data_IF_482493778122
#
_entry.id   IF_482493778122
#
_cell.length_a   1.000
_cell.length_b   1.000
_cell.length_c   1.000
_cell.angle_alpha   90.00
_cell.angle_beta   90.00
_cell.angle_gamma   90.00
#
_symmetry.space_group_name_H-M   'P 1'
#
loop_
_entity.id
_entity.type
_entity.pdbx_description
1 polymer ?
#
# COMPACT_ATOMS: atom_id res chain seq x y z
N UNK A 1 -15.99 7.31 -8.40
CA UNK A 1 -14.99 7.74 -8.96
C UNK A 1 -13.51 7.12 -9.44
N UNK A 2 -12.85 7.04 -10.34
CA UNK A 2 -11.72 5.67 -10.64
C UNK A 2 -10.52 6.15 -9.34
N UNK A 3 -10.72 7.28 -9.06
CA UNK A 3 -9.49 7.67 -7.49
C UNK A 3 -10.32 6.82 -5.87
N UNK A 4 -11.62 6.29 -6.23
CA UNK A 4 -12.49 6.09 -4.86
C UNK A 4 -11.70 4.42 -4.64
N UNK A 5 -11.37 3.69 -5.51
CA UNK A 5 -11.06 2.82 -5.40
C UNK A 5 -9.40 2.75 -4.63
N UNK A 6 -8.84 3.33 -5.07
CA UNK A 6 -7.49 4.00 -4.42
C UNK A 6 -7.73 4.57 -2.88
N UNK A 7 -8.41 5.51 -2.64
CA UNK A 7 -8.89 6.05 -1.40
C UNK A 7 -9.19 4.86 -0.13
N UNK A 8 -10.00 4.06 -0.42
CA UNK A 8 -10.79 3.35 0.01
C UNK A 8 -9.73 1.50 0.25
N UNK A 9 -8.61 1.09 -0.92
CA UNK A 9 -7.60 0.33 -0.35
C UNK A 9 -6.69 1.06 0.73
N UNK A 10 -6.58 2.46 0.65
CA UNK A 10 -5.54 3.07 1.57
C UNK A 10 -6.17 3.11 3.08
N UNK A 11 -7.72 3.23 2.57
CA UNK A 11 -8.15 3.30 4.44
C UNK A 11 -8.12 2.01 4.64
N UNK A 12 -8.57 1.00 4.04
CA UNK A 12 -8.49 -0.50 4.57
C UNK A 12 -6.78 -0.37 5.13
N UNK A 13 -6.03 -0.43 4.52
CA UNK A 13 -4.26 -0.84 4.70
C UNK A 13 -4.14 -0.33 5.57
N UNK A 14 -4.36 1.04 5.68
CA UNK A 14 -4.20 1.98 7.20
C UNK A 14 -4.84 1.67 8.68
N UNK A 15 -6.16 1.07 8.71
CA UNK A 15 -6.56 0.10 9.43
C UNK A 15 -5.84 -0.99 9.69
N UNK A 16 -5.45 -1.96 8.88
CA UNK A 16 -4.45 -3.29 8.91
C UNK A 16 -3.27 -2.79 9.95
N UNK A 17 -2.65 -1.58 9.48
CA UNK A 17 -1.38 -1.37 9.42
C UNK A 17 -1.69 -0.29 11.20
N UNK A 18 -2.31 0.12 11.78
CA UNK A 18 -2.47 0.40 13.36
C UNK A 18 -2.58 -0.98 14.07
N UNK A 19 -3.00 -1.86 13.52
CA UNK A 19 -3.41 -3.16 14.41
C UNK A 19 -2.18 -4.30 14.42
N UNK A 20 -1.09 -3.95 13.10
CA UNK A 20 -0.28 -4.80 12.88
C UNK A 20 1.07 -3.73 13.78
N UNK A 21 0.83 -2.83 13.23
CA UNK A 21 2.23 -1.72 14.45
C UNK A 21 1.95 -1.79 16.09
N UNK A 22 0.68 -2.14 16.24
CA UNK A 22 0.43 -1.85 17.19
C UNK A 22 1.16 -3.50 18.40
N UNK A 23 0.97 -4.83 17.78
CA UNK A 23 1.10 -6.10 17.63
C UNK A 23 2.74 -6.44 17.68
N UNK A 24 3.14 -5.34 16.81
CA UNK A 24 4.83 -5.05 17.16
C UNK A 24 5.51 -4.11 18.14
N UNK A 25 4.86 -3.45 18.27
CA UNK A 25 5.00 -2.04 19.25
C UNK A 25 5.43 -3.06 20.63
N UNK A 26 3.89 -4.24 21.05
CA UNK A 26 4.06 -4.67 22.14
C UNK A 26 5.28 -6.07 22.05
N UNK A 27 5.15 -6.43 20.42
CA UNK A 27 6.31 -7.32 20.85
C UNK A 27 7.99 -7.16 20.99
N UNK A 28 8.17 -5.74 20.36
CA UNK A 28 9.44 -5.75 20.12
C UNK A 28 9.88 -4.11 20.66
N UNK A 29 8.93 -3.28 21.08
CA UNK A 29 9.39 -2.32 22.10
C UNK A 29 8.52 -1.27 21.70
N UNK A 30 8.34 0.15 22.63
CA UNK A 30 8.00 1.41 21.83
C UNK A 30 8.80 1.75 20.59
N UNK A 31 10.33 2.18 20.82
CA UNK A 31 10.81 2.89 20.11
C UNK A 31 10.59 2.02 18.74
N UNK A 32 10.57 0.56 18.57
CA UNK A 32 10.64 0.21 16.84
C UNK A 32 9.18 0.43 16.97
N UNK A 33 8.34 0.55 17.54
CA UNK A 33 6.78 1.08 17.02
C UNK A 33 6.72 2.14 16.83
N UNK A 34 7.11 3.44 17.04
CA UNK A 34 7.43 4.62 16.59
C UNK A 34 7.73 4.86 14.95
N UNK A 35 9.13 3.65 15.12
CA UNK A 35 9.33 4.06 13.40
C UNK A 35 8.62 3.14 12.69
N UNK A 36 7.88 2.13 12.97
CA UNK A 36 7.17 1.33 12.08
C UNK A 36 5.52 2.42 12.06
N UNK A 37 5.25 3.29 12.91
CA UNK A 37 3.75 3.96 13.35
C UNK A 37 4.01 4.68 11.95
N UNK A 38 5.03 5.12 11.24
CA UNK A 38 5.31 6.29 10.04
C UNK A 38 5.26 5.63 8.90
N UNK A 39 6.55 4.19 8.61
CA UNK A 39 6.91 3.64 7.51
C UNK A 39 6.00 2.70 6.84
N UNK A 40 5.14 1.79 7.98
CA UNK A 40 4.64 1.18 7.79
C UNK A 40 3.22 1.16 7.44
N UNK A 41 2.96 2.12 8.14
CA UNK A 41 1.60 3.09 7.78
C UNK A 41 1.53 3.39 6.41
N UNK A 42 2.57 4.33 5.71
CA UNK A 42 3.11 4.79 4.52
C UNK A 42 3.42 3.76 3.44
N UNK A 43 3.66 2.36 3.79
CA UNK A 43 3.57 0.80 2.98
C UNK A 43 2.91 0.24 2.79
N UNK A 44 2.03 0.06 3.56
CA UNK A 44 0.35 -0.40 4.01
C UNK A 44 -0.28 0.66 3.08
N UNK A 45 -0.17 1.67 3.07
CA UNK A 45 -0.98 2.48 2.41
C UNK A 45 -0.80 2.38 0.65
N UNK A 46 0.82 2.54 0.35
CA UNK A 46 0.87 2.30 -1.30
C UNK A 46 0.35 1.04 -1.62
N UNK A 47 0.92 -0.41 -0.53
CA UNK A 47 0.41 -1.46 -0.96
C UNK A 47 -1.40 -1.58 -1.73
N UNK A 48 -2.34 -1.19 -0.71
CA UNK A 48 -3.76 -1.57 -0.61
C UNK A 48 -4.05 -0.28 -1.30
N UNK A 49 -3.44 0.50 -1.86
CA UNK A 49 -3.87 1.52 -2.66
C UNK A 49 -3.82 0.87 -3.77
N UNK A 50 -2.99 0.45 -4.50
CA UNK A 50 -2.31 -0.38 -5.80
C UNK A 50 -3.52 -1.24 -5.72
N UNK A 51 -3.47 -2.17 -4.80
CA UNK A 51 -4.92 -3.03 -4.71
C UNK A 51 -5.83 -2.95 -5.10
N UNK A 52 -6.23 -1.48 -4.83
CA UNK A 52 -7.71 -0.87 -4.38
C UNK A 52 -7.85 -0.27 -6.16
N UNK A 53 -6.29 0.35 -6.98
CA UNK A 53 -6.40 0.76 -8.61
C UNK A 53 -6.53 -0.30 -8.55
N UNK A 54 -6.17 -1.52 -8.77
CA UNK A 54 -6.22 -2.52 -9.96
C UNK A 54 -7.78 -3.34 -9.98
N UNK A 55 -8.62 -3.23 -8.23
CA UNK A 55 -9.39 -3.68 -8.10
C UNK A 55 -10.74 -2.38 -9.01
N UNK A 56 -10.10 -1.45 -9.05
CA UNK A 56 -11.71 -0.17 -9.80
C UNK A 56 -11.06 -0.09 -10.87
N UNK A 57 -10.31 0.87 -11.39
CA UNK A 57 -9.98 1.58 -12.71
C UNK A 57 -8.61 1.08 -13.55
N UNK A 58 -7.69 0.02 -13.00
CA UNK A 58 -6.33 -0.57 -13.58
C UNK A 58 -6.88 -1.65 -15.16
N UNK A 59 -8.21 -2.58 -14.04
CA UNK A 59 -8.91 -3.63 -15.40
C UNK A 59 -9.92 -3.75 -15.82
N UNK A 60 -10.69 -2.40 -15.96
CA UNK A 60 -11.86 -2.37 -16.14
C UNK A 60 -12.19 -3.78 -16.93
N UNK A 61 -11.76 -4.12 -17.76
CA UNK A 61 -11.88 -5.24 -19.38
C UNK A 61 -12.72 -6.72 -18.36
N UNK A 62 -11.65 -6.82 -16.95
CA UNK A 62 -11.96 -7.80 -16.39
C UNK A 62 -12.95 -8.00 -15.58
N UNK A 63 -13.26 -8.79 -15.06
CA UNK A 63 -14.70 -9.54 -14.16
C UNK A 63 -14.22 -9.11 -12.73
N UNK A 64 -15.14 -8.72 -11.96
CA UNK A 64 -15.31 -8.50 -10.60
C UNK A 64 -14.06 -9.61 -9.57
N UNK A 65 -14.29 -10.90 -10.12
CA UNK A 65 -13.53 -11.78 -9.05
C UNK A 65 -12.03 -11.85 -10.10
N UNK A 66 -11.82 -11.98 -11.08
CA UNK A 66 -10.35 -11.62 -11.15
C UNK A 66 -9.15 -10.63 -10.68
N UNK A 67 -10.54 -9.08 -11.08
CA UNK A 67 -10.27 -7.69 -10.57
C UNK A 67 -9.51 -7.88 -8.54
N UNK A 68 -9.95 -8.69 -8.06
CA UNK A 68 -10.62 -8.86 -7.14
C UNK A 68 -9.14 -9.84 -6.47
N UNK A 69 -8.59 -10.78 -7.74
CA UNK A 69 -7.65 -11.73 -6.95
C UNK A 69 -6.16 -10.99 -7.65
N UNK A 70 -6.56 -9.91 -8.38
CA UNK A 70 -5.01 -9.57 -9.13
C UNK A 70 -4.89 -8.23 -7.60
N UNK A 71 -6.31 -7.79 -7.89
CA UNK A 71 -5.93 -6.45 -6.02
C UNK A 71 -5.27 -6.94 -4.93
N UNK A 72 -5.88 -8.36 -4.23
CA UNK A 72 -5.44 -8.99 -3.51
C UNK A 72 -4.33 -9.25 -3.53
N UNK A 73 -3.52 -10.05 -4.44
CA UNK A 73 -2.34 -10.41 -5.06
C UNK A 73 -1.21 -9.59 -5.45
N UNK A 74 -1.41 -8.28 -5.43
CA UNK A 74 -0.19 -7.08 -5.40
C UNK A 74 -0.63 -6.78 -4.23
N UNK A 75 -1.37 -6.29 -3.55
CA UNK A 75 -1.22 -5.83 -2.01
C UNK A 75 -0.47 -7.03 -1.05
N UNK A 76 -0.55 -8.21 -1.17
CA UNK A 76 0.23 -9.28 -0.51
C UNK A 76 1.43 -9.53 -1.09
N UNK A 77 1.57 -9.52 -2.14
CA UNK A 77 3.01 -9.31 -3.14
C UNK A 77 3.86 -8.56 -2.45
N UNK A 78 3.48 -7.15 -2.41
CA UNK A 78 4.55 -6.00 -1.92
C UNK A 78 4.25 -5.89 -0.39
N UNK A 79 3.16 -6.34 0.39
CA UNK A 79 3.73 -6.65 1.89
C UNK A 79 4.38 -7.31 1.95
N UNK A 80 4.39 -8.87 1.34
CA UNK A 80 5.09 -10.12 1.62
C UNK A 80 6.68 -9.35 1.31
N UNK A 81 7.15 -8.87 -0.19
CA UNK A 81 8.18 -8.58 -0.25
C UNK A 81 9.11 -7.64 0.80
N UNK A 82 7.83 -6.57 1.19
CA UNK A 82 8.41 -5.21 2.28
C UNK A 82 9.00 -6.33 3.43
N UNK A 83 8.31 -7.14 3.87
CA UNK A 83 8.65 -7.92 5.14
C UNK A 83 9.87 -8.52 5.07
N UNK A 84 9.75 -9.70 3.76
CA UNK A 84 11.12 -10.55 3.41
C UNK A 84 12.37 -9.57 3.36
N UNK A 85 12.21 -8.31 2.99
CA UNK A 85 13.28 -7.92 2.48
C UNK A 85 13.63 -7.45 3.93
N UNK A 86 12.86 -6.94 5.29
CA UNK A 86 13.47 -6.45 6.41
C UNK A 86 13.81 -7.97 7.36
N UNK A 87 12.86 -8.69 7.38
CA UNK A 87 13.65 -9.99 7.57
C UNK A 87 14.96 -10.87 7.69
N UNK A 88 15.06 -10.28 6.29
CA UNK A 88 16.47 -11.03 5.92
C UNK A 88 18.07 -9.96 6.81
N UNK A 89 17.66 -8.95 7.81
CA UNK A 89 18.14 -8.30 8.78
C UNK A 89 19.41 -7.71 8.07
N UNK A 90 19.69 -7.08 6.86
CA UNK A 90 20.86 -6.44 6.59
C UNK A 90 20.55 -5.24 6.20
N UNK A 91 21.38 -3.69 5.84
CA UNK A 91 20.83 -2.76 6.14
C UNK A 91 21.16 -2.46 4.59
N UNK A 92 21.32 -3.36 3.79
CA UNK A 92 21.01 -2.68 2.07
C UNK A 92 19.47 -3.18 1.59
N UNK A 93 19.09 -4.33 2.00
CA UNK A 93 17.82 -4.82 2.06
C UNK A 93 16.79 -4.16 2.14
N UNK A 94 17.16 -3.67 3.94
CA UNK A 94 16.31 -2.60 4.53
C UNK A 94 16.26 -1.33 3.65
N UNK A 95 17.40 -0.93 3.24
CA UNK A 95 17.02 0.52 2.45
C UNK A 95 16.17 -0.14 1.46
N UNK A 96 16.87 -1.05 0.71
CA UNK A 96 16.06 -1.15 -0.98
C UNK A 96 14.37 -1.09 -0.22
N UNK A 97 14.01 -1.97 0.79
CA UNK A 97 12.44 -2.01 1.07
C UNK A 97 12.05 -0.35 1.61
N UNK A 98 12.73 0.11 2.02
CA UNK A 98 12.54 2.00 1.70
C UNK A 98 11.99 2.53 0.88
N UNK A 99 13.19 2.33 0.10
CA UNK A 99 13.42 2.85 -0.87
C UNK A 99 11.85 2.34 -2.15
N UNK A 100 11.73 0.77 -2.47
CA UNK A 100 10.62 0.87 -2.89
C UNK A 100 9.44 1.18 -2.72
N UNK A 101 8.88 1.32 -1.01
CA UNK A 101 7.93 1.83 -0.93
C UNK A 101 7.91 3.20 -0.77
N UNK A 102 8.61 3.80 -1.13
CA UNK A 102 8.73 5.47 -1.42
C UNK A 102 8.59 5.22 -2.72
N UNK A 103 9.09 4.97 -4.09
CA UNK A 103 8.73 4.50 -5.10
C UNK A 103 6.88 4.53 -5.29
N UNK A 104 6.86 3.51 -4.60
CA UNK A 104 5.46 2.94 -4.80
C UNK A 104 4.60 3.61 -4.07
N UNK A 105 4.72 4.58 -3.47
CA UNK A 105 3.60 5.93 -2.82
C UNK A 105 4.17 6.79 -4.05
N UNK A 106 5.04 7.38 -4.71
CA UNK A 106 5.24 8.24 -5.42
C UNK A 106 4.55 8.04 -6.90
N UNK A 107 4.20 6.74 -7.34
CA UNK A 107 3.95 6.31 -8.13
C UNK A 107 2.03 6.31 -7.88
N UNK A 108 2.07 5.89 -7.08
CA UNK A 108 0.54 6.08 -6.52
C UNK A 108 -0.06 7.32 -6.51
N UNK A 109 0.45 8.14 -5.93
CA UNK A 109 0.67 9.84 -6.07
C UNK A 109 0.11 10.53 -7.41
N UNK A 110 0.92 9.96 -8.26
CA UNK A 110 0.69 10.39 -9.60
C UNK A 110 0.05 9.74 -10.18
N UNK A 111 -0.43 8.65 -10.11
CA UNK A 111 -1.76 8.02 -10.31
C UNK A 111 -2.78 8.52 -9.95
N UNK A 112 -3.13 9.10 -8.77
CA UNK A 112 -4.10 9.45 -8.02
C UNK A 112 -4.67 11.11 -8.88
N UNK A 113 -3.48 11.71 -9.13
CA UNK A 113 -3.73 13.13 -9.70
C UNK A 113 -4.11 12.63 -11.36
N UNK A 114 -3.65 11.89 -12.04
CA UNK A 114 -3.78 11.20 -13.26
C UNK A 114 -5.36 10.68 -13.35
N UNK A 115 -5.95 10.17 -12.10
CA UNK A 115 -7.21 9.33 -12.43
C UNK A 115 -8.31 10.78 -12.06
N UNK A 116 -8.11 11.79 -11.21
CA UNK A 116 -8.72 12.96 -11.16
C UNK A 116 -8.88 14.19 -11.91
N UNK A 117 -7.54 14.37 -12.95
CA UNK A 117 -7.71 14.95 -14.10
C UNK A 117 -8.98 14.35 -15.24
N UNK A 118 -9.56 13.18 -15.17
CA UNK A 118 -10.03 12.61 -15.98
C UNK A 118 -11.52 12.80 -15.53
N UNK A 119 -11.36 13.33 -14.11
CA UNK A 119 -12.73 12.90 -12.95
C UNK A 119 -14.29 13.67 -13.88
N UNK A 120 -15.25 13.39 -13.52
CA UNK A 120 -16.56 14.25 -14.67
C UNK A 120 -16.80 15.47 -13.53
N UNK A 121 -16.41 15.38 -12.21
CA UNK A 121 -16.27 16.65 -11.61
C UNK A 121 -15.46 17.46 -11.11
N UNK A 122 -14.57 17.46 -12.09
CA UNK A 122 -13.58 18.93 -11.87
C UNK A 122 -14.33 20.72 -12.05
N UNK A 123 -14.85 21.23 -10.94
CA UNK A 123 -14.96 22.58 -10.49
C UNK A 123 -13.92 23.33 -10.97
#
# INVERSE_FOLDING_TARGET
EPVDGIVYGITVGLGFAVIENLFYTEALGFQVGLWRAVIACLAHAAFSGWGGYFLTAGLRRLSIFYRFLIAYGVATFWHGLYDFLLFLNNPIFSLGSFVLTGLLVYMLLKKMRELEAYSPFRS
#
